data_IF_459310630296
#
_entry.id   IF_459310630296
#
_cell.length_a   1.000
_cell.length_b   1.000
_cell.length_c   1.000
_cell.angle_alpha   90.00
_cell.angle_beta   90.00
_cell.angle_gamma   90.00
#
_symmetry.space_group_name_H-M   'P 1'
#
loop_
_entity.id
_entity.type
_entity.pdbx_description
1 polymer ?
#
# COMPACT_ATOMS: atom_id res chain seq x y z
N UNK A 1 -26.25 -13.86 33.71
CA UNK A 1 -25.88 -12.66 34.19
C UNK A 1 -26.33 -11.17 33.92
N UNK A 2 -27.09 -10.97 34.41
CA UNK A 2 -28.06 -9.72 34.32
C UNK A 2 -27.01 -8.19 34.10
N UNK A 3 -27.22 -7.38 32.82
CA UNK A 3 -26.60 -6.27 33.02
C UNK A 3 -26.88 -5.32 34.82
N UNK A 4 -26.14 -4.53 35.21
CA UNK A 4 -26.33 -4.25 36.75
C UNK A 4 -25.92 -2.08 36.23
N UNK A 5 -25.68 -2.14 35.16
CA UNK A 5 -25.78 -0.47 34.70
C UNK A 5 -26.99 -0.04 34.78
N UNK A 6 -26.82 1.82 34.53
CA UNK A 6 -28.23 1.91 35.05
C UNK A 6 -28.25 2.59 33.35
N UNK A 7 -29.53 2.61 33.04
CA UNK A 7 -29.73 2.56 31.62
C UNK A 7 -30.10 4.17 31.62
N UNK A 8 -29.35 4.83 30.91
CA UNK A 8 -29.62 6.41 30.69
C UNK A 8 -30.74 6.56 29.71
N UNK A 9 -31.91 7.47 29.85
CA UNK A 9 -32.81 8.02 28.33
C UNK A 9 -31.92 8.45 27.87
N UNK A 10 -32.24 8.69 26.83
CA UNK A 10 -31.77 9.43 25.68
C UNK A 10 -31.16 10.83 26.12
N UNK A 11 -32.42 11.67 26.15
CA UNK A 11 -32.06 13.11 27.13
C UNK A 11 -31.08 13.26 28.28
N UNK A 12 -30.75 12.15 28.89
CA UNK A 12 -29.96 11.85 29.95
C UNK A 12 -28.71 11.61 28.86
N UNK A 13 -28.35 11.05 28.28
CA UNK A 13 -27.11 10.82 27.35
C UNK A 13 -26.79 11.48 26.61
N UNK A 14 -27.80 12.93 25.62
CA UNK A 14 -27.46 13.81 24.93
C UNK A 14 -27.13 14.97 25.88
N UNK A 15 -27.57 14.84 27.01
CA UNK A 15 -26.99 16.14 28.26
C UNK A 15 -25.57 15.63 28.65
N UNK A 16 -25.45 14.39 28.94
CA UNK A 16 -24.19 13.72 29.22
C UNK A 16 -22.94 14.12 28.04
N UNK A 17 -23.11 13.70 26.81
CA UNK A 17 -22.18 14.00 25.54
C UNK A 17 -21.94 15.50 25.67
N UNK A 18 -23.35 16.19 25.96
CA UNK A 18 -22.95 17.80 25.37
C UNK A 18 -22.19 18.16 26.84
N UNK A 19 -21.77 17.81 28.27
CA UNK A 19 -21.38 18.22 29.03
C UNK A 19 -19.80 17.59 29.21
N UNK A 20 -19.64 16.87 28.71
CA UNK A 20 -18.16 16.37 27.94
C UNK A 20 -17.35 17.20 26.98
N UNK A 21 -16.23 17.38 27.47
CA UNK A 21 -15.41 17.91 26.43
C UNK A 21 -14.95 17.30 25.24
N UNK A 22 -15.40 17.81 24.23
CA UNK A 22 -15.13 17.39 23.04
C UNK A 22 -14.28 16.35 22.63
N UNK A 23 -13.84 15.08 22.29
CA UNK A 23 -12.84 14.12 22.53
C UNK A 23 -12.14 15.09 21.20
N UNK A 24 -11.21 16.04 21.73
CA UNK A 24 -10.16 16.58 20.20
C UNK A 24 -10.01 15.68 19.06
N UNK A 25 -10.35 15.62 18.09
CA UNK A 25 -10.30 14.92 16.62
C UNK A 25 -8.98 14.31 16.73
N UNK A 26 -8.85 13.02 17.42
CA UNK A 26 -7.49 12.31 16.77
C UNK A 26 -7.15 12.06 15.78
N UNK A 27 -6.51 13.61 15.40
CA UNK A 27 -5.63 13.71 14.10
C UNK A 27 -4.23 13.32 14.05
N UNK A 28 -3.94 12.44 14.96
CA UNK A 28 -2.75 11.51 14.34
C UNK A 28 -2.85 11.21 13.51
N UNK A 29 -2.48 12.19 11.87
CA UNK A 29 -2.58 11.80 10.73
C UNK A 29 -1.26 11.36 10.46
N UNK A 30 -2.17 9.80 10.91
CA UNK A 30 -0.96 8.45 10.65
C UNK A 30 -0.96 7.67 9.19
N UNK A 31 0.07 6.95 9.18
CA UNK A 31 -0.17 6.32 8.21
C UNK A 31 -1.30 4.73 8.49
N UNK A 32 -1.99 4.07 7.76
CA UNK A 32 -3.18 3.07 7.99
C UNK A 32 -2.22 2.15 8.04
N UNK A 33 -1.73 1.56 7.25
CA UNK A 33 -0.31 0.23 6.83
C UNK A 33 0.50 1.19 5.96
N UNK A 34 1.90 0.30 6.63
CA UNK A 34 3.28 0.71 5.61
C UNK A 34 3.24 -0.21 4.43
N UNK A 35 4.19 -0.87 3.34
CA UNK A 35 4.73 -1.29 2.53
C UNK A 35 4.92 -2.73 2.86
N UNK A 36 5.57 -2.51 4.20
CA UNK A 36 6.16 -3.60 5.04
C UNK A 36 4.89 -4.48 5.99
N UNK A 37 3.89 -3.56 6.18
CA UNK A 37 2.34 -4.71 6.86
C UNK A 37 1.91 -5.21 5.54
N UNK A 38 2.06 -4.42 4.30
CA UNK A 38 1.42 -4.98 2.85
C UNK A 38 1.78 -6.40 1.97
N UNK A 39 3.18 -6.11 2.57
CA UNK A 39 4.09 -7.08 2.32
C UNK A 39 3.78 -8.74 3.23
N UNK A 40 4.25 -8.27 4.18
CA UNK A 40 3.53 -9.59 5.66
C UNK A 40 2.46 -10.20 5.42
N UNK A 41 1.31 -9.50 4.98
CA UNK A 41 0.25 -9.99 4.24
C UNK A 41 0.73 -10.79 2.76
N UNK A 42 1.30 -10.18 1.68
CA UNK A 42 1.27 -10.95 0.58
C UNK A 42 2.58 -12.34 1.09
N UNK A 43 3.20 -12.34 2.17
CA UNK A 43 3.87 -13.39 2.15
C UNK A 43 2.86 -14.76 3.34
N UNK A 44 1.73 -14.04 3.54
CA UNK A 44 1.30 -15.00 3.82
C UNK A 44 -0.07 -15.85 2.61
N UNK A 45 -0.49 -15.06 1.75
CA UNK A 45 -0.65 -15.33 0.72
C UNK A 45 0.13 -16.41 -0.58
N UNK A 46 1.47 -16.01 -0.32
CA UNK A 46 2.50 -16.65 -1.30
C UNK A 46 2.63 -18.28 -0.43
N UNK A 47 2.35 -18.25 1.34
CA UNK A 47 2.70 -18.68 1.61
C UNK A 47 1.04 -19.93 1.68
N UNK A 48 0.17 -19.97 1.73
CA UNK A 48 -0.68 -20.25 1.12
C UNK A 48 -1.25 -20.68 -0.36
N UNK A 49 -0.49 -20.64 -1.14
CA UNK A 49 -0.01 -21.28 -2.72
C UNK A 49 -1.21 -19.93 -3.70
N UNK A 50 -1.47 -18.87 -3.36
CA UNK A 50 -2.23 -17.83 -4.14
C UNK A 50 -1.80 -17.72 -5.12
N UNK A 51 -1.97 -16.82 -5.96
CA UNK A 51 -1.30 -16.28 -7.22
C UNK A 51 -1.25 -14.96 -6.94
N UNK A 52 0.16 -14.71 -7.90
CA UNK A 52 0.86 -13.40 -8.36
C UNK A 52 0.01 -11.87 -8.33
N UNK A 53 -1.45 -12.67 -9.10
CA UNK A 53 -1.73 -11.92 -9.15
C UNK A 53 -2.63 -11.33 -7.95
N UNK A 54 -2.69 -11.73 -7.13
CA UNK A 54 -3.81 -11.43 -5.77
C UNK A 54 -2.68 -10.51 -5.12
N UNK A 55 -1.41 -10.75 -4.88
CA UNK A 55 -0.41 -10.12 -3.86
C UNK A 55 -0.42 -8.63 -4.92
N UNK A 56 -0.57 -8.39 -5.91
CA UNK A 56 -0.74 -7.58 -7.33
C UNK A 56 -1.89 -6.54 -6.38
N UNK A 57 -2.65 -6.83 -6.04
CA UNK A 57 -4.21 -6.38 -5.80
C UNK A 57 -3.52 -6.24 -3.92
N UNK A 58 -4.25 -7.15 -3.63
CA UNK A 58 -3.90 -6.66 -2.36
C UNK A 58 -2.45 -6.20 -0.97
N UNK A 59 -1.11 -6.36 -1.86
CA UNK A 59 -0.44 -6.02 -1.53
C UNK A 59 0.05 -4.47 -2.31
N UNK A 60 0.45 -4.48 -3.49
CA UNK A 60 0.73 -3.38 -4.32
C UNK A 60 0.09 -2.38 -4.36
N UNK A 61 -1.50 -2.63 -4.67
CA UNK A 61 -2.29 -1.62 -4.72
C UNK A 61 -2.61 -1.10 -3.56
N UNK A 62 -2.94 -2.09 -2.54
CA UNK A 62 -3.18 -1.82 -1.33
C UNK A 62 -2.19 -0.59 -0.53
N UNK A 63 -0.98 -1.05 -0.56
CA UNK A 63 0.15 0.09 -1.13
C UNK A 63 0.36 1.64 -1.64
N UNK A 64 -0.44 1.48 -2.66
CA UNK A 64 -0.80 2.78 -3.29
C UNK A 64 -1.50 3.33 -2.62
N UNK A 65 -3.04 2.99 -2.42
CA UNK A 65 -4.36 3.52 -1.76
C UNK A 65 -3.84 3.95 -0.69
N UNK A 66 -3.09 3.36 0.30
CA UNK A 66 -2.55 3.73 1.95
C UNK A 66 -1.83 4.97 1.63
N UNK A 67 -0.82 5.01 0.50
CA UNK A 67 0.15 6.05 0.14
C UNK A 67 -0.69 7.34 -0.29
N UNK A 68 -1.90 6.49 -1.52
CA UNK A 68 -2.92 7.81 -2.03
C UNK A 68 -3.31 8.67 -0.66
N UNK A 69 -3.85 7.95 -0.20
CA UNK A 69 -4.86 8.37 1.15
C UNK A 69 -4.05 9.55 2.07
N UNK A 70 -2.57 8.93 1.96
CA UNK A 70 -1.36 9.69 3.38
C UNK A 70 -1.48 10.97 2.52
N UNK A 71 -0.80 10.70 1.39
CA UNK A 71 -0.41 12.13 0.69
C UNK A 71 -1.49 13.05 0.40
N UNK A 72 -2.99 12.52 0.32
CA UNK A 72 -3.61 13.90 0.64
C UNK A 72 -4.11 14.42 1.67
N UNK A 73 -3.98 13.34 2.79
CA UNK A 73 -4.08 14.02 4.25
C UNK A 73 -2.99 14.95 4.50
N UNK A 74 -1.35 14.74 4.15
CA UNK A 74 -0.32 15.15 5.15
C UNK A 74 1.09 15.57 3.75
N UNK A 75 1.01 15.33 2.48
CA UNK A 75 1.39 15.33 1.57
C UNK A 75 2.81 14.85 1.17
N UNK A 76 4.02 14.75 0.51
CA UNK A 76 4.44 13.48 -0.36
C UNK A 76 5.58 13.33 1.25
N UNK A 77 5.74 14.37 2.01
CA UNK A 77 6.61 13.61 3.19
C UNK A 77 6.09 13.02 3.96
N UNK A 78 4.91 12.91 4.73
CA UNK A 78 3.96 11.69 5.36
C UNK A 78 3.66 11.02 4.66
N UNK A 79 3.46 10.66 3.09
CA UNK A 79 2.97 9.64 1.99
C UNK A 79 4.64 8.90 2.06
N UNK A 80 5.46 9.39 1.77
CA UNK A 80 6.57 8.53 1.80
C UNK A 80 7.03 8.14 3.16
N UNK A 81 6.29 8.01 4.34
CA UNK A 81 6.65 7.09 5.62
C UNK A 81 5.74 5.37 5.44
N UNK A 82 5.41 5.60 4.27
CA UNK A 82 4.91 4.28 3.63
C UNK A 82 5.95 3.49 3.52
N UNK A 83 7.01 3.65 3.40
CA UNK A 83 8.11 3.24 2.75
C UNK A 83 8.94 3.25 3.59
N UNK A 84 9.33 3.81 4.77
CA UNK A 84 10.60 3.78 5.44
C UNK A 84 10.32 2.38 6.37
N UNK A 85 9.52 1.66 6.82
CA UNK A 85 9.56 0.74 7.41
C UNK A 85 10.37 -0.76 6.25
N UNK A 86 11.50 -1.36 6.04
CA UNK A 86 11.74 -2.31 4.53
C UNK A 86 11.02 -3.24 5.08
N UNK A 87 10.16 -3.76 3.84
CA UNK A 87 9.27 -4.93 3.75
C UNK A 87 10.25 -6.14 3.73
N UNK A 88 9.64 -7.10 4.67
CA UNK A 88 10.60 -8.63 4.26
C UNK A 88 10.16 -9.53 3.54
N UNK A 89 11.04 -10.04 2.83
CA UNK A 89 10.97 -11.12 1.79
C UNK A 89 9.36 -11.87 1.74
N UNK A 90 8.96 -11.45 0.55
CA UNK A 90 7.19 -12.52 0.34
C UNK A 90 7.87 -13.85 0.27
N UNK A 91 8.52 -14.14 -0.48
CA UNK A 91 9.11 -15.54 -0.84
C UNK A 91 8.72 -15.37 -2.41
N UNK A 92 8.26 -14.48 -2.89
CA UNK A 92 8.12 -14.21 -4.13
C UNK A 92 8.81 -12.84 -4.97
N UNK A 93 9.97 -12.97 -5.81
CA UNK A 93 10.57 -12.20 -5.96
C UNK A 93 10.02 -10.92 -6.99
N UNK A 94 8.91 -11.41 -7.48
CA UNK A 94 7.86 -10.63 -8.52
C UNK A 94 7.51 -9.67 -7.53
N UNK A 95 6.78 -10.29 -6.44
CA UNK A 95 6.09 -9.14 -5.55
C UNK A 95 7.04 -8.58 -4.53
N UNK A 96 8.17 -9.05 -4.25
CA UNK A 96 9.31 -8.07 -3.55
C UNK A 96 9.80 -6.86 -4.83
N UNK A 97 10.23 -7.21 -5.63
CA UNK A 97 10.40 -6.34 -6.87
C UNK A 97 9.71 -5.42 -7.03
N UNK A 98 8.22 -5.62 -7.05
CA UNK A 98 7.07 -4.41 -7.23
C UNK A 98 7.13 -3.54 -5.91
N UNK A 99 6.91 -4.23 -4.57
CA UNK A 99 7.26 -2.92 -3.79
C UNK A 99 8.33 -2.28 -3.92
N UNK A 100 9.26 -2.61 -4.21
CA UNK A 100 11.17 -1.21 -4.64
C UNK A 100 10.62 -0.83 -5.83
N UNK A 101 10.24 -1.15 -7.16
CA UNK A 101 9.62 -0.62 -8.44
C UNK A 101 8.37 0.59 -7.67
N UNK A 102 7.58 0.28 -6.84
CA UNK A 102 6.56 1.57 -6.42
C UNK A 102 6.78 2.22 -5.55
N UNK A 103 7.85 2.35 -4.42
CA UNK A 103 8.62 3.09 -3.65
C UNK A 103 9.63 3.82 -4.63
N UNK A 104 10.62 3.78 -5.59
CA UNK A 104 11.27 4.18 -6.51
C UNK A 104 9.85 5.13 -7.62
N UNK A 105 8.95 4.73 -8.02
CA UNK A 105 8.00 5.01 -8.99
C UNK A 105 7.72 6.10 -8.02
N UNK A 106 6.98 6.34 -7.15
CA UNK A 106 6.14 7.27 -6.07
C UNK A 106 7.49 8.37 -5.86
N UNK A 107 8.63 7.86 -5.44
CA UNK A 107 9.79 8.60 -5.00
C UNK A 107 9.95 9.90 -6.28
N UNK A 108 10.03 9.49 -7.50
CA UNK A 108 10.36 10.65 -8.77
C UNK A 108 9.25 11.12 -9.20
N UNK A 109 7.90 10.78 -8.62
CA UNK A 109 6.76 11.45 -8.90
C UNK A 109 6.35 12.56 -8.24
N UNK A 110 6.97 12.14 -6.95
CA UNK A 110 6.29 13.41 -5.60
C UNK A 110 7.56 13.59 -5.39
N UNK A 111 8.54 13.48 -6.00
CA UNK A 111 9.86 14.33 -5.06
C UNK A 111 10.37 14.59 -3.92
N UNK A 112 10.32 12.96 -3.13
CA UNK A 112 11.37 12.67 -2.30
C UNK A 112 12.59 11.58 -2.51
N UNK A 113 12.93 11.16 -1.59
CA UNK A 113 14.28 10.04 -1.59
C UNK A 113 13.92 8.78 -1.24
N UNK A 114 13.80 7.80 -2.09
CA UNK A 114 13.32 6.54 -2.14
C UNK A 114 14.22 5.64 -1.27
N UNK A 115 14.33 4.99 -0.41
CA UNK A 115 14.50 4.07 0.86
C UNK A 115 15.71 3.62 0.18
N UNK A 116 17.21 3.27 0.68
CA UNK A 116 17.32 2.39 0.44
C UNK A 116 17.68 0.78 -0.49
N UNK A 117 16.70 0.52 0.90
CA UNK A 117 15.73 -0.72 0.29
C UNK A 117 15.73 -0.96 -1.44
N UNK A 118 14.88 0.14 -1.64
CA UNK A 118 14.36 0.16 -3.03
C UNK A 118 14.95 -0.34 -4.28
N UNK A 119 16.41 0.10 -3.59
CA UNK A 119 17.44 0.05 -4.99
C UNK A 119 18.29 -1.50 -4.67
N UNK A 120 17.57 -2.42 -3.92
CA UNK A 120 18.31 -3.80 -3.87
C UNK A 120 18.47 -4.41 -4.86
N UNK A 121 19.17 -4.85 -5.78
CA UNK A 121 19.47 -5.85 -6.82
C UNK A 121 18.75 -6.73 -6.87
N UNK A 122 18.44 -7.14 -5.81
CA UNK A 122 18.38 -8.78 -5.70
C UNK A 122 16.66 -8.51 -5.90
N UNK A 123 15.88 -7.48 -5.46
CA UNK A 123 14.64 -7.23 -5.93
C UNK A 123 14.06 -6.70 -7.43
N UNK A 124 14.52 -7.57 -8.16
CA UNK A 124 14.31 -7.97 -9.58
C UNK A 124 13.57 -8.77 -10.09
N UNK A 125 12.61 -9.03 -11.08
CA UNK A 125 11.50 -9.92 -11.56
C UNK A 125 12.27 -10.32 -12.82
N UNK A 126 12.05 -11.79 -13.00
CA UNK A 126 12.59 -12.11 -14.94
C UNK A 126 12.16 -11.22 -16.01
N UNK A 127 10.59 -11.69 -16.21
CA UNK A 127 9.76 -11.29 -16.19
C UNK A 127 8.50 -11.11 -16.28
N UNK A 128 7.90 -9.84 -15.20
CA UNK A 128 6.10 -9.95 -14.87
C UNK A 128 5.40 -9.46 -15.71
N UNK A 129 4.12 -9.53 -15.52
CA UNK A 129 3.00 -8.88 -16.06
C UNK A 129 1.74 -8.98 -15.33
N UNK A 130 2.00 -8.19 -14.51
CA UNK A 130 0.99 -8.42 -13.35
C UNK A 130 -0.12 -7.60 -13.20
N UNK A 131 -1.33 -8.55 -13.82
CA UNK A 131 -2.68 -8.61 -14.32
C UNK A 131 -2.77 -7.76 -15.69
N UNK A 132 -1.79 -7.78 -16.14
CA UNK A 132 -2.01 -7.86 -17.69
C UNK A 132 -2.04 -8.85 -18.73
N UNK A 133 -3.38 -9.07 -19.03
CA UNK A 133 -3.60 -9.68 -20.60
C UNK A 133 -2.57 -9.91 -21.47
N UNK A 134 -2.53 -11.03 -21.88
CA UNK A 134 -1.68 -11.69 -22.85
C UNK A 134 -1.68 -10.79 -24.28
N UNK A 135 -2.64 -10.22 -24.60
CA UNK A 135 -2.94 -9.02 -25.98
C UNK A 135 -2.16 -7.66 -25.38
N UNK A 136 -2.13 -7.23 -24.48
CA UNK A 136 -1.52 -5.80 -23.77
C UNK A 136 -0.11 -6.03 -23.72
N UNK A 137 0.43 -7.49 -24.02
CA UNK A 137 2.20 -7.54 -23.00
C UNK A 137 2.92 -6.59 -23.88
N UNK A 138 2.98 -6.25 -25.23
CA UNK A 138 3.58 -5.99 -26.26
C UNK A 138 3.55 -4.26 -25.54
N UNK A 139 2.30 -3.51 -25.80
CA UNK A 139 2.18 -2.47 -25.10
C UNK A 139 2.36 -2.23 -23.73
N UNK A 140 2.64 -2.75 -23.13
CA UNK A 140 2.91 -2.95 -21.15
C UNK A 140 4.67 -2.78 -21.56
N UNK A 141 5.36 -3.63 -22.19
CA UNK A 141 6.98 -3.11 -22.43
C UNK A 141 7.31 -1.91 -22.90
N UNK A 142 6.39 -1.66 -24.08
CA UNK A 142 6.66 -0.07 -24.47
C UNK A 142 6.02 1.36 -23.69
N UNK A 143 4.81 1.29 -22.44
CA UNK A 143 5.07 2.42 -21.91
C UNK A 143 5.12 1.91 -20.15
N UNK A 144 5.66 0.79 -20.12
CA UNK A 144 6.12 0.46 -18.41
C UNK A 144 6.58 1.64 -17.93
N UNK A 145 6.67 2.31 -17.10
CA UNK A 145 7.22 2.82 -15.98
C UNK A 145 8.80 2.81 -15.60
N UNK A 146 9.51 3.89 -15.88
CA UNK A 146 10.96 3.85 -16.04
C UNK A 146 11.44 2.44 -14.41
N UNK A 147 10.74 2.98 -13.74
CA UNK A 147 11.13 2.04 -11.89
C UNK A 147 10.27 0.28 -12.32
N UNK A 148 9.09 0.47 -12.77
CA UNK A 148 8.86 -1.30 -13.09
C UNK A 148 9.95 -1.70 -14.29
N UNK A 149 10.09 -0.95 -15.29
CA UNK A 149 10.69 -1.60 -16.30
C UNK A 149 12.19 -1.97 -16.09
N UNK A 150 13.06 -1.41 -15.15
CA UNK A 150 14.20 -1.77 -14.59
C UNK A 150 14.16 -3.33 -13.73
N UNK A 151 13.12 -3.31 -13.46
CA UNK A 151 12.98 -4.40 -12.53
C UNK A 151 12.37 -5.69 -12.81
N UNK A 152 11.87 -5.47 -14.27
CA UNK A 152 11.58 -6.76 -15.12
C UNK A 152 10.01 -6.79 -15.26
N UNK A 153 9.78 -5.56 -14.53
CA UNK A 153 7.66 -5.78 -14.54
C UNK A 153 7.37 -4.79 -15.45
N UNK A 154 5.83 -5.50 -16.36
CA UNK A 154 5.41 -4.75 -17.50
C UNK A 154 4.35 -4.53 -16.73
N UNK A 155 3.90 -3.20 -16.54
CA UNK A 155 3.07 -2.98 -16.75
C UNK A 155 2.19 -2.03 -17.65
N UNK A 156 0.86 -1.46 -17.77
CA UNK A 156 -0.14 -0.87 -18.30
C UNK A 156 -0.31 0.49 -17.49
N UNK A 157 -0.86 1.54 -18.35
CA UNK A 157 -1.06 3.11 -17.23
C UNK A 157 -2.22 2.05 -16.37
N UNK A 158 -3.25 1.71 -16.92
CA UNK A 158 -4.83 1.03 -16.24
C UNK A 158 -4.16 0.06 -15.04
N UNK A 159 -2.81 -0.01 -15.07
CA UNK A 159 -2.58 -1.63 -13.93
C UNK A 159 -2.09 -0.97 -13.04
N UNK A 160 -2.07 0.04 -12.25
CA UNK A 160 -1.81 0.83 -11.20
C UNK A 160 -3.29 1.81 -11.21
N UNK A 161 -4.65 1.97 -11.92
CA UNK A 161 -6.07 2.11 -11.52
C UNK A 161 -6.52 0.86 -10.79
N UNK A 162 -7.34 1.16 -10.08
CA UNK A 162 -7.82 0.38 -9.06
C UNK A 162 -9.43 -0.11 -9.92
N UNK A 163 -9.25 -0.99 -10.71
CA UNK A 163 -10.26 -1.95 -11.27
C UNK A 163 -11.87 -1.91 -10.25
#
# INVERSE_FOLDING_TARGET
>A
MAFQGTVLSVDALLERAQAAPEPAPVSAVGLRHSAADNAARCSELVAAGEDSAESWRFGILQTLDDYTSTLRRGGPQLAARVFEREPQRTGSVDVDAAFAALADFLSERDGWIAPQWAADPTRTARQWFPAVPSIFRAEAQAVSPRAFRRRGIFITSSSLARA
#
